data_IF_928453875897
#
_entry.id   IF_928453875897
#
_cell.length_a   1.000
_cell.length_b   1.000
_cell.length_c   1.000
_cell.angle_alpha   90.00
_cell.angle_beta   90.00
_cell.angle_gamma   90.00
#
_symmetry.space_group_name_H-M   'P 1'
#
loop_
_entity.id
_entity.type
_entity.pdbx_description
1 polymer ?
#
# COMPACT_ATOMS: atom_id res chain seq x y z
N UNK A 1 2.87 -34.63 21.99
CA UNK A 1 3.08 -34.78 20.52
C UNK A 1 1.78 -34.24 19.67
N UNK A 2 0.47 -34.31 19.90
CA UNK A 2 -0.79 -33.70 19.73
C UNK A 2 -0.92 -31.83 19.84
N UNK A 3 -0.18 -31.43 20.58
CA UNK A 3 -0.52 -30.06 21.05
C UNK A 3 0.26 -29.06 19.76
N UNK A 4 1.42 -29.73 19.83
CA UNK A 4 2.86 -29.13 18.92
C UNK A 4 2.67 -29.58 17.33
N UNK A 5 1.43 -30.23 17.33
CA UNK A 5 0.91 -30.80 15.52
C UNK A 5 -0.22 -29.44 15.36
N UNK A 6 -0.78 -29.22 16.50
CA UNK A 6 -1.88 -27.79 16.71
C UNK A 6 -1.58 -27.29 16.12
N UNK A 7 -0.45 -26.56 16.85
CA UNK A 7 0.24 -25.23 16.94
C UNK A 7 0.90 -25.15 15.54
N UNK A 8 1.48 -25.97 14.85
CA UNK A 8 1.86 -25.62 13.79
C UNK A 8 0.84 -25.51 12.48
N UNK A 9 0.04 -26.18 12.78
CA UNK A 9 -1.18 -26.54 12.04
C UNK A 9 -2.03 -24.55 11.69
N UNK A 10 -2.42 -24.37 13.04
CA UNK A 10 -2.48 -22.93 13.23
C UNK A 10 -1.79 -21.91 12.47
N UNK A 11 -0.66 -21.98 13.17
CA UNK A 11 1.11 -21.29 11.84
C UNK A 11 0.41 -21.41 10.31
N UNK A 12 0.46 -22.15 10.31
CA UNK A 12 0.52 -22.15 8.25
C UNK A 12 -0.75 -21.91 7.63
N UNK A 13 -1.81 -21.31 8.28
CA UNK A 13 -3.82 -20.77 8.42
C UNK A 13 -3.31 -19.51 8.25
N UNK A 14 -2.40 -18.99 8.58
CA UNK A 14 -2.67 -17.51 9.33
C UNK A 14 -2.00 -16.67 7.37
N UNK A 15 -1.22 -17.20 7.01
CA UNK A 15 -1.10 -16.49 5.51
C UNK A 15 -2.16 -16.20 4.49
N UNK A 16 -3.13 -17.27 5.12
CA UNK A 16 -4.11 -17.38 3.71
C UNK A 16 -5.11 -16.53 3.88
N UNK A 17 -5.31 -15.57 5.45
CA UNK A 17 -5.82 -14.58 5.66
C UNK A 17 -5.50 -13.80 5.46
N UNK A 18 -4.34 -13.58 5.04
CA UNK A 18 -3.17 -12.08 4.22
C UNK A 18 -3.08 -11.41 3.08
N UNK A 19 -4.27 -11.45 2.87
CA UNK A 19 -5.02 -10.70 1.34
C UNK A 19 -3.71 -9.51 1.39
N UNK A 20 -2.53 -9.35 0.94
CA UNK A 20 -1.83 -8.22 0.92
C UNK A 20 -2.38 -7.56 0.22
N UNK A 21 -3.02 -7.50 -0.95
CA UNK A 21 -3.97 -6.77 -1.99
C UNK A 21 -5.66 -7.29 -2.45
N UNK A 22 -6.27 -6.63 -2.28
CA UNK A 22 -7.74 -6.64 -2.68
C UNK A 22 -8.00 -5.56 -3.86
N UNK A 23 -8.91 -6.32 -4.26
CA UNK A 23 -9.52 -5.77 -6.18
C UNK A 23 -9.81 -4.50 -5.63
N UNK A 24 -10.09 -3.49 -4.61
CA UNK A 24 -10.61 -2.82 -4.19
C UNK A 24 -9.61 -1.90 -4.10
N UNK A 25 -8.35 -2.23 -3.53
CA UNK A 25 -7.34 -1.77 -3.86
C UNK A 25 -6.52 -0.90 -4.74
N UNK A 26 -6.16 -2.09 -5.51
CA UNK A 26 -6.06 -0.66 -7.30
C UNK A 26 -6.70 -0.12 -8.12
N UNK A 27 -7.39 0.23 -7.88
CA UNK A 27 -8.36 1.76 -8.83
C UNK A 27 -7.45 2.88 -8.03
N UNK A 28 -7.38 2.83 -6.23
CA UNK A 28 -7.01 3.60 -5.28
C UNK A 28 -5.48 3.86 -5.80
N UNK A 29 -4.92 3.01 -6.09
CA UNK A 29 -3.24 2.95 -5.97
C UNK A 29 -3.14 3.85 -7.46
N UNK A 30 -3.90 3.19 -8.87
CA UNK A 30 -3.95 3.79 -9.93
C UNK A 30 -3.75 5.23 -9.84
N UNK A 31 -4.86 5.97 -9.13
CA UNK A 31 -5.51 7.10 -8.81
C UNK A 31 -4.09 7.65 -8.61
N UNK A 32 -3.48 7.41 -7.23
CA UNK A 32 -2.84 8.33 -6.33
C UNK A 32 -1.65 8.27 -6.91
N UNK A 33 -1.37 7.27 -7.67
CA UNK A 33 0.23 7.45 -9.44
C UNK A 33 -0.41 8.37 -10.02
N UNK A 34 -1.44 8.35 -10.75
CA UNK A 34 -1.65 9.53 -11.93
C UNK A 34 -1.82 10.64 -11.56
N UNK A 35 -2.10 11.28 -10.32
CA UNK A 35 -2.01 12.17 -9.27
C UNK A 35 -0.77 12.71 -9.54
N UNK A 36 0.06 12.00 -8.87
CA UNK A 36 1.47 12.66 -8.72
C UNK A 36 2.12 12.42 -9.77
N UNK A 37 2.30 11.83 -10.86
CA UNK A 37 2.43 11.86 -12.19
C UNK A 37 1.97 13.07 -13.32
N UNK A 38 1.30 13.29 -13.29
CA UNK A 38 0.52 14.08 -14.14
C UNK A 38 0.43 15.35 -13.17
N UNK A 39 0.22 15.76 -12.23
CA UNK A 39 0.52 16.57 -11.47
C UNK A 39 2.32 17.26 -11.23
N UNK A 40 2.96 16.61 -11.79
CA UNK A 40 4.46 16.75 -11.70
C UNK A 40 4.64 17.50 -13.51
N UNK A 41 3.99 16.69 -14.49
CA UNK A 41 4.40 17.10 -15.47
C UNK A 41 3.15 18.53 -15.98
N UNK A 42 2.19 18.19 -15.52
CA UNK A 42 1.31 19.57 -15.75
C UNK A 42 1.57 20.88 -14.82
N UNK A 43 2.52 20.63 -13.41
CA UNK A 43 2.74 21.46 -12.16
C UNK A 43 1.60 21.81 -11.26
N UNK A 44 0.65 21.26 -11.47
CA UNK A 44 -0.77 21.33 -10.48
C UNK A 44 0.04 20.34 -9.27
N UNK A 45 0.33 21.21 -8.36
CA UNK A 45 0.51 20.65 -6.59
C UNK A 45 -0.85 20.53 -6.08
N UNK A 46 -2.46 20.74 -6.69
CA UNK A 46 -3.23 20.18 -6.01
C UNK A 46 -3.64 18.38 -6.33
N UNK A 47 -2.96 17.96 -7.60
CA UNK A 47 -2.76 16.18 -7.75
C UNK A 47 -1.96 15.97 -6.87
N UNK A 48 -0.73 16.64 -7.29
CA UNK A 48 0.67 16.36 -6.43
C UNK A 48 -0.30 16.02 -4.67
N UNK A 49 -0.42 16.92 -4.25
CA UNK A 49 -1.36 16.84 -2.38
C UNK A 49 -2.00 15.27 -2.77
N UNK A 50 -3.11 15.42 -3.85
CA UNK A 50 -4.06 14.34 -3.72
C UNK A 50 -3.23 12.30 -4.02
N UNK A 51 -2.18 12.89 -4.45
CA UNK A 51 -1.33 11.77 -4.86
C UNK A 51 -0.43 10.89 -3.99
N UNK A 52 -0.11 11.94 -2.94
CA UNK A 52 0.89 11.57 -1.79
C UNK A 52 0.01 11.27 -0.60
N UNK A 53 0.74 10.84 0.31
CA UNK A 53 0.20 10.09 2.10
C UNK A 53 0.42 11.38 2.36
N UNK A 54 -0.33 12.16 3.47
CA UNK A 54 -0.40 13.46 4.04
C UNK A 54 0.74 13.50 4.73
N UNK A 55 1.09 12.44 5.78
CA UNK A 55 2.48 13.37 6.48
C UNK A 55 3.93 12.05 5.88
N UNK A 56 3.85 11.93 4.81
CA UNK A 56 5.34 11.85 3.91
C UNK A 56 5.92 13.11 4.01
N UNK A 57 7.50 12.64 4.61
CA UNK A 57 8.31 13.80 4.43
C UNK A 57 9.68 13.21 3.69
N UNK A 58 9.69 13.87 2.95
CA UNK A 58 11.09 14.13 1.97
C UNK A 58 12.32 14.18 3.40
N UNK A 59 13.27 12.77 3.16
CA UNK A 59 14.13 12.70 3.50
C UNK A 59 15.43 12.82 2.93
N UNK A 60 16.64 13.42 2.80
CA UNK A 60 17.44 13.92 2.74
C UNK A 60 17.47 14.95 1.68
N UNK A 61 18.68 15.13 0.76
CA UNK A 61 18.74 16.41 0.37
C UNK A 61 18.68 17.35 -0.71
N UNK A 62 18.49 18.02 -1.20
CA UNK A 62 18.46 18.48 -2.42
C UNK A 62 19.22 18.98 -3.42
#
# INVERSE_FOLDING_TARGET
MKLKGLAVAVLMVVPLLSRAQSSTDEEGVRRAVLNYVEGFYEGDSTKIAMGVFPEVNKRGFY
#
